data_IF_482807455742
#
_entry.id   IF_482807455742
#
_cell.length_a   1.000
_cell.length_b   1.000
_cell.length_c   1.000
_cell.angle_alpha   90.00
_cell.angle_beta   90.00
_cell.angle_gamma   90.00
#
_symmetry.space_group_name_H-M   'P 1'
#
loop_
_entity.id
_entity.type
_entity.pdbx_description
1 polymer ?
2 polymer ?
3 water ?
#
# COMPACT_ATOMS: atom_id res chain seq x y z
N UNK A 1 6.29 -21.91 -1.42
CA UNK A 1 5.31 -23.04 -1.52
C UNK A 1 4.44 -23.08 -0.26
N UNK A 2 4.93 -22.44 0.80
CA UNK A 2 4.21 -22.38 2.07
C UNK A 2 3.68 -20.97 2.34
N UNK A 3 2.36 -20.84 2.36
CA UNK A 3 1.73 -19.55 2.63
C UNK A 3 0.44 -19.68 3.42
N UNK A 4 0.10 -18.62 4.13
CA UNK A 4 -1.13 -18.56 4.90
C UNK A 4 -2.08 -17.67 4.11
N UNK A 5 -3.33 -18.09 4.01
CA UNK A 5 -4.32 -17.31 3.27
C UNK A 5 -5.46 -16.90 4.19
N UNK A 6 -5.69 -15.60 4.32
CA UNK A 6 -6.79 -15.11 5.18
C UNK A 6 -8.04 -14.87 4.34
N UNK A 7 -9.19 -14.96 4.98
CA UNK A 7 -10.46 -14.74 4.29
C UNK A 7 -11.55 -14.26 5.22
N UNK A 8 -12.61 -13.71 4.64
CA UNK A 8 -13.72 -13.22 5.43
C UNK A 8 -13.74 -11.70 5.44
N UNK A 9 -12.65 -11.10 4.96
CA UNK A 9 -12.55 -9.65 4.91
C UNK A 9 -13.59 -8.97 4.03
N UNK A 10 -13.93 -7.74 4.37
CA UNK A 10 -14.90 -7.01 3.59
C UNK A 10 -15.54 -5.88 4.36
N UNK A 11 -16.67 -5.40 3.85
CA UNK A 11 -17.41 -4.30 4.46
C UNK A 11 -18.33 -4.79 5.58
N UNK A 12 -18.29 -4.14 6.73
CA UNK A 12 -19.12 -4.49 7.88
C UNK A 12 -19.77 -3.23 8.46
N UNK A 13 -21.00 -3.35 8.94
CA UNK A 13 -21.67 -2.21 9.56
C UNK A 13 -21.24 -2.15 11.01
N UNK A 14 -21.15 -0.94 11.58
CA UNK A 14 -20.74 -0.82 12.98
C UNK A 14 -21.67 -1.65 13.85
N UNK A 15 -21.09 -2.41 14.78
CA UNK A 15 -21.89 -3.25 15.66
C UNK A 15 -22.08 -4.65 15.09
N UNK A 16 -21.71 -4.83 13.83
CA UNK A 16 -21.85 -6.15 13.22
C UNK A 16 -20.72 -7.07 13.65
N UNK A 17 -20.78 -8.31 13.20
CA UNK A 17 -19.75 -9.29 13.54
C UNK A 17 -19.12 -9.79 12.27
N UNK A 18 -18.07 -10.58 12.40
CA UNK A 18 -17.37 -11.09 11.23
C UNK A 18 -16.38 -12.15 11.70
N UNK A 19 -16.16 -13.17 10.88
CA UNK A 19 -15.21 -14.20 11.25
C UNK A 19 -14.22 -14.37 10.12
N UNK A 20 -12.96 -14.13 10.43
CA UNK A 20 -11.89 -14.27 9.45
C UNK A 20 -11.31 -15.66 9.64
N UNK A 21 -10.88 -16.26 8.54
CA UNK A 21 -10.30 -17.58 8.59
C UNK A 21 -8.89 -17.54 8.02
N UNK A 22 -8.03 -18.35 8.63
CA UNK A 22 -6.65 -18.47 8.22
C UNK A 22 -6.39 -19.93 7.90
N UNK A 23 -6.16 -20.22 6.62
CA UNK A 23 -5.92 -21.58 6.18
C UNK A 23 -4.53 -21.74 5.59
N UNK A 24 -3.79 -22.72 6.08
CA UNK A 24 -2.44 -22.96 5.58
C UNK A 24 -2.40 -24.11 4.57
N UNK A 25 -1.42 -24.05 3.67
CA UNK A 25 -1.23 -25.07 2.65
C UNK A 25 0.27 -25.24 2.40
N UNK A 26 0.77 -26.43 2.71
CA UNK A 26 2.18 -26.72 2.54
C UNK A 26 2.81 -27.27 3.81
N UNK A 27 2.08 -27.18 4.92
CA UNK A 27 2.57 -27.65 6.21
C UNK A 27 1.37 -28.06 7.07
N UNK A 28 1.62 -28.80 8.14
CA UNK A 28 0.53 -29.23 9.01
C UNK A 28 -0.05 -28.07 9.79
N UNK A 29 0.74 -27.44 10.66
CA UNK A 29 0.22 -26.31 11.42
C UNK A 29 -0.44 -26.64 12.76
N UNK A 30 -1.06 -27.80 12.87
CA UNK A 30 -1.70 -28.17 14.13
C UNK A 30 -0.69 -28.07 15.28
N UNK A 31 0.60 -28.13 14.96
CA UNK A 31 1.68 -28.06 15.95
C UNK A 31 2.27 -26.67 16.17
N UNK A 32 1.78 -25.67 15.45
CA UNK A 32 2.29 -24.31 15.59
C UNK A 32 1.28 -23.38 16.24
N UNK A 33 1.79 -22.27 16.78
CA UNK A 33 0.96 -21.27 17.42
C UNK A 33 0.67 -20.16 16.41
N UNK A 34 -0.60 -19.76 16.33
CA UNK A 34 -1.01 -18.74 15.40
C UNK A 34 -1.44 -17.45 16.09
N UNK A 35 -1.02 -16.33 15.49
CA UNK A 35 -1.34 -15.00 16.00
C UNK A 35 -2.13 -14.22 14.96
N UNK A 36 -2.88 -13.24 15.46
CA UNK A 36 -3.59 -12.33 14.58
C UNK A 36 -3.05 -10.95 14.93
N UNK A 37 -2.58 -10.24 13.93
CA UNK A 37 -2.01 -8.91 14.09
C UNK A 37 -2.76 -7.99 13.13
N UNK A 38 -3.05 -6.76 13.56
CA UNK A 38 -3.75 -5.86 12.67
C UNK A 38 -3.01 -4.55 12.41
N UNK A 39 -3.43 -3.85 11.37
CA UNK A 39 -2.79 -2.61 11.00
C UNK A 39 -3.78 -1.68 10.32
N UNK A 40 -4.15 -0.61 11.02
CA UNK A 40 -5.08 0.37 10.48
C UNK A 40 -4.38 1.01 9.30
N UNK A 41 -5.13 1.52 8.33
CA UNK A 41 -4.53 2.15 7.14
C UNK A 41 -3.53 3.28 7.47
N UNK A 42 -2.29 3.12 7.02
CA UNK A 42 -1.29 4.14 7.26
C UNK A 42 -0.69 4.11 8.65
N UNK A 43 -1.27 3.32 9.54
CA UNK A 43 -0.77 3.22 10.91
C UNK A 43 0.21 2.05 11.05
N UNK A 44 0.49 1.67 12.30
CA UNK A 44 1.41 0.58 12.55
C UNK A 44 0.79 -0.75 12.95
N UNK A 45 1.66 -1.71 13.27
CA UNK A 45 1.25 -3.06 13.66
C UNK A 45 0.73 -3.15 15.08
N UNK A 46 -0.40 -3.82 15.24
CA UNK A 46 -1.00 -4.00 16.56
C UNK A 46 -1.40 -5.48 16.79
N UNK A 47 -0.79 -6.11 17.78
CA UNK A 47 -1.07 -7.51 18.13
C UNK A 47 -2.48 -7.66 18.73
N UNK A 48 -3.19 -8.73 18.35
CA UNK A 48 -4.52 -8.98 18.88
C UNK A 48 -4.51 -10.17 19.82
N UNK A 49 -3.80 -11.23 19.43
CA UNK A 49 -3.75 -12.42 20.26
C UNK A 49 -3.13 -13.63 19.60
N UNK A 50 -3.09 -14.74 20.33
CA UNK A 50 -2.50 -15.97 19.82
C UNK A 50 -3.24 -17.22 20.30
N UNK A 51 -3.10 -18.29 19.54
CA UNK A 51 -3.68 -19.58 19.92
C UNK A 51 -2.57 -20.62 19.76
N UNK A 52 -2.24 -21.32 20.84
CA UNK A 52 -1.19 -22.32 20.81
C UNK A 52 -1.57 -23.65 20.16
N UNK A 53 -0.57 -24.54 20.04
CA UNK A 53 -0.81 -25.86 19.45
C UNK A 53 -2.06 -26.42 20.13
N UNK A 54 -2.11 -26.28 21.45
CA UNK A 54 -3.25 -26.71 22.23
C UNK A 54 -4.23 -25.54 22.15
N UNK A 55 -5.53 -25.81 22.28
CA UNK A 55 -6.49 -24.72 22.18
C UNK A 55 -6.21 -23.44 22.96
N UNK A 56 -5.33 -23.49 23.95
CA UNK A 56 -5.04 -22.31 24.78
C UNK A 56 -4.91 -21.00 24.01
N UNK A 57 -5.63 -19.99 24.46
CA UNK A 57 -5.58 -18.69 23.81
C UNK A 57 -5.29 -17.53 24.74
N UNK A 58 -4.57 -16.55 24.22
CA UNK A 58 -4.22 -15.34 24.95
C UNK A 58 -4.60 -14.16 24.05
N UNK A 59 -5.09 -13.09 24.66
CA UNK A 59 -5.52 -11.91 23.92
C UNK A 59 -4.88 -10.63 24.43
N UNK A 60 -4.87 -9.61 23.59
CA UNK A 60 -4.34 -8.32 24.01
C UNK A 60 -5.42 -7.81 24.95
N UNK A 61 -5.02 -7.20 26.06
CA UNK A 61 -5.96 -6.69 27.04
C UNK A 61 -7.17 -5.96 26.47
N UNK A 62 -6.98 -5.23 25.38
CA UNK A 62 -8.08 -4.46 24.76
C UNK A 62 -8.96 -5.29 23.83
N UNK A 63 -8.51 -6.47 23.44
CA UNK A 63 -9.27 -7.31 22.52
C UNK A 63 -10.08 -8.41 23.20
N UNK A 64 -9.65 -8.78 24.40
CA UNK A 64 -10.31 -9.83 25.16
C UNK A 64 -11.72 -9.33 25.45
N UNK A 65 -12.67 -9.74 24.60
CA UNK A 65 -14.04 -9.31 24.80
C UNK A 65 -14.83 -9.32 23.51
N UNK A 66 -14.30 -8.66 22.50
CA UNK A 66 -14.98 -8.57 21.20
C UNK A 66 -14.25 -9.41 20.16
N UNK A 67 -13.15 -10.03 20.58
CA UNK A 67 -12.33 -10.86 19.69
C UNK A 67 -12.11 -12.25 20.26
N UNK A 68 -12.29 -13.27 19.42
CA UNK A 68 -12.09 -14.64 19.88
C UNK A 68 -11.36 -15.47 18.82
N UNK A 69 -10.29 -16.14 19.24
CA UNK A 69 -9.53 -16.98 18.32
C UNK A 69 -9.83 -18.46 18.60
N UNK A 70 -9.87 -19.26 17.53
CA UNK A 70 -10.13 -20.69 17.66
C UNK A 70 -9.51 -21.38 16.46
N UNK A 71 -9.29 -22.68 16.59
CA UNK A 71 -8.69 -23.43 15.49
C UNK A 71 -9.40 -24.75 15.26
N UNK A 72 -9.31 -25.23 14.02
CA UNK A 72 -9.89 -26.51 13.65
C UNK A 72 -8.82 -27.27 12.87
N UNK A 73 -8.03 -28.06 13.60
CA UNK A 73 -6.96 -28.81 12.98
C UNK A 73 -7.38 -29.81 11.92
N UNK A 74 -8.59 -30.37 12.04
CA UNK A 74 -9.05 -31.32 11.03
C UNK A 74 -9.16 -30.60 9.69
N UNK A 75 -9.17 -29.26 9.73
CA UNK A 75 -9.27 -28.49 8.50
C UNK A 75 -8.01 -27.66 8.26
N UNK A 76 -7.10 -27.67 9.24
CA UNK A 76 -5.87 -26.91 9.11
C UNK A 76 -6.26 -25.45 8.95
N UNK A 77 -7.12 -24.99 9.85
CA UNK A 77 -7.62 -23.63 9.79
C UNK A 77 -7.73 -22.94 11.14
N UNK A 78 -7.36 -21.67 11.18
CA UNK A 78 -7.48 -20.88 12.40
C UNK A 78 -8.57 -19.84 12.15
N UNK A 79 -9.27 -19.47 13.22
CA UNK A 79 -10.35 -18.51 13.07
C UNK A 79 -10.31 -17.35 14.04
N UNK A 80 -10.72 -16.19 13.54
CA UNK A 80 -10.79 -14.97 14.33
C UNK A 80 -12.23 -14.47 14.25
N UNK A 81 -12.93 -14.50 15.39
CA UNK A 81 -14.31 -14.05 15.47
C UNK A 81 -14.33 -12.63 16.04
N UNK A 82 -14.84 -11.67 15.25
CA UNK A 82 -14.91 -10.27 15.66
C UNK A 82 -16.33 -9.86 16.00
N UNK A 83 -16.55 -9.37 17.22
CA UNK A 83 -17.89 -8.96 17.64
C UNK A 83 -18.02 -7.46 17.95
N UNK A 84 -19.22 -6.91 17.73
CA UNK A 84 -19.47 -5.50 18.01
C UNK A 84 -18.38 -4.62 17.42
N UNK A 85 -18.16 -4.74 16.12
CA UNK A 85 -17.11 -3.99 15.48
C UNK A 85 -17.29 -2.49 15.60
N UNK A 86 -16.17 -1.78 15.68
CA UNK A 86 -16.16 -0.32 15.77
C UNK A 86 -15.43 0.24 14.57
N UNK A 87 -15.77 1.47 14.20
CA UNK A 87 -15.11 2.11 13.07
C UNK A 87 -13.60 2.01 13.27
N UNK A 88 -13.17 2.07 14.53
CA UNK A 88 -11.75 1.98 14.88
C UNK A 88 -11.13 0.63 14.55
N UNK A 89 -11.96 -0.40 14.38
CA UNK A 89 -11.44 -1.72 14.06
C UNK A 89 -11.19 -1.90 12.55
N UNK A 90 -11.37 -0.83 11.78
CA UNK A 90 -11.12 -0.89 10.34
C UNK A 90 -9.62 -1.10 10.20
N UNK A 91 -9.22 -2.19 9.57
CA UNK A 91 -7.80 -2.48 9.40
C UNK A 91 -7.54 -3.69 8.53
N UNK A 92 -6.25 -3.94 8.30
CA UNK A 92 -5.84 -5.10 7.54
C UNK A 92 -5.51 -6.07 8.66
N UNK A 93 -6.16 -7.23 8.65
CA UNK A 93 -5.92 -8.22 9.68
C UNK A 93 -5.02 -9.29 9.11
N UNK A 94 -3.94 -9.55 9.82
CA UNK A 94 -2.95 -10.54 9.42
C UNK A 94 -2.99 -11.78 10.26
N UNK A 95 -2.55 -12.86 9.62
CA UNK A 95 -2.46 -14.15 10.26
C UNK A 95 -0.95 -14.41 10.26
N UNK A 96 -0.38 -14.78 11.39
CA UNK A 96 1.04 -15.03 11.42
C UNK A 96 1.45 -16.10 12.43
N UNK A 97 2.42 -16.93 12.02
CA UNK A 97 2.91 -18.01 12.85
C UNK A 97 4.09 -17.64 13.72
N UNK A 98 4.04 -18.07 14.97
CA UNK A 98 5.14 -17.84 15.89
C UNK A 98 6.24 -18.80 15.48
N UNK A 99 7.49 -18.33 15.49
CA UNK A 99 8.62 -19.19 15.14
C UNK A 99 8.54 -20.50 15.95
N UNK A 100 8.46 -21.64 15.25
CA UNK A 100 8.39 -22.89 15.99
C UNK A 100 9.46 -22.97 17.09
N UNK A 101 9.03 -23.35 18.29
CA UNK A 101 9.96 -23.45 19.40
C UNK A 101 9.84 -22.32 20.38
N UNK A 102 8.97 -21.35 20.09
CA UNK A 102 8.77 -20.22 20.98
C UNK A 102 7.31 -20.10 21.38
N UNK A 103 7.08 -19.30 22.41
CA UNK A 103 5.74 -19.04 22.93
C UNK A 103 5.93 -17.77 23.71
N UNK A 104 4.95 -16.88 23.64
CA UNK A 104 5.00 -15.59 24.32
C UNK A 104 5.98 -14.63 23.64
N UNK A 105 7.00 -15.20 22.98
CA UNK A 105 8.00 -14.39 22.28
C UNK A 105 7.43 -13.81 21.00
N UNK A 106 7.59 -12.50 20.80
CA UNK A 106 7.08 -11.81 19.60
C UNK A 106 7.85 -12.10 18.32
N UNK A 107 8.07 -13.37 18.02
CA UNK A 107 8.78 -13.75 16.81
C UNK A 107 7.82 -14.43 15.84
N UNK A 108 7.39 -13.71 14.81
CA UNK A 108 6.45 -14.27 13.84
C UNK A 108 7.11 -14.39 12.47
N UNK A 109 7.35 -15.62 12.04
CA UNK A 109 8.01 -15.85 10.76
C UNK A 109 7.12 -15.96 9.54
N UNK A 110 6.00 -16.69 9.65
CA UNK A 110 5.09 -16.84 8.51
C UNK A 110 3.85 -15.95 8.60
N UNK A 111 3.63 -15.13 7.59
CA UNK A 111 2.47 -14.24 7.57
C UNK A 111 1.53 -14.57 6.43
N UNK A 112 0.34 -13.97 6.47
CA UNK A 112 -0.63 -14.16 5.42
C UNK A 112 -0.65 -12.87 4.64
N UNK A 113 -1.30 -12.87 3.49
CA UNK A 113 -1.39 -11.68 2.65
C UNK A 113 -2.14 -10.59 3.39
N UNK A 114 -2.92 -10.97 4.39
CA UNK A 114 -3.69 -10.00 5.13
C UNK A 114 -4.97 -9.71 4.39
N UNK A 115 -6.06 -9.54 5.12
CA UNK A 115 -7.34 -9.26 4.51
C UNK A 115 -7.92 -8.01 5.19
N UNK A 116 -8.33 -7.05 4.37
CA UNK A 116 -8.88 -5.78 4.84
C UNK A 116 -10.33 -5.81 5.32
N UNK A 117 -10.55 -5.31 6.52
CA UNK A 117 -11.89 -5.24 7.10
C UNK A 117 -12.27 -3.77 7.32
N UNK A 118 -13.31 -3.31 6.62
CA UNK A 118 -13.76 -1.94 6.75
C UNK A 118 -15.06 -1.88 7.53
N UNK A 119 -15.04 -1.24 8.70
CA UNK A 119 -16.25 -1.09 9.51
C UNK A 119 -16.83 0.29 9.20
N UNK A 120 -17.94 0.30 8.46
CA UNK A 120 -18.56 1.55 8.05
C UNK A 120 -20.06 1.44 7.87
N UNK A 121 -20.77 2.54 8.14
CA UNK A 121 -22.22 2.55 7.99
C UNK A 121 -22.61 2.76 6.52
N UNK A 122 -21.63 3.14 5.68
CA UNK A 122 -21.91 3.39 4.27
C UNK A 122 -22.09 2.14 3.43
N UNK A 123 -22.86 2.26 2.36
CA UNK A 123 -23.11 1.15 1.44
C UNK A 123 -22.00 1.04 0.41
N UNK A 124 -21.77 -0.17 -0.07
CA UNK A 124 -20.74 -0.39 -1.06
C UNK A 124 -21.15 0.31 -2.36
N UNK A 125 -20.15 0.81 -3.09
CA UNK A 125 -20.40 1.51 -4.35
C UNK A 125 -19.43 1.00 -5.42
N UNK A 126 -19.96 0.71 -6.60
CA UNK A 126 -19.14 0.20 -7.68
C UNK A 126 -18.48 1.31 -8.50
N UNK A 127 -17.24 1.09 -8.94
CA UNK A 127 -16.51 2.09 -9.73
C UNK A 127 -16.84 2.11 -11.22
N UNK A 128 -16.61 3.28 -11.82
CA UNK A 128 -16.78 3.48 -13.25
C UNK A 128 -15.34 3.42 -13.76
N UNK A 129 -15.16 2.91 -14.96
CA UNK A 129 -13.83 2.79 -15.54
C UNK A 129 -13.72 3.48 -16.89
N UNK A 130 -12.97 4.57 -16.91
CA UNK A 130 -12.77 5.36 -18.12
C UNK A 130 -11.34 5.20 -18.58
N UNK A 131 -11.12 5.16 -19.90
CA UNK A 131 -9.79 5.00 -20.46
C UNK A 131 -9.03 6.32 -20.48
N UNK A 132 -7.71 6.25 -20.36
CA UNK A 132 -6.84 7.42 -20.42
C UNK A 132 -6.02 7.13 -21.68
N UNK A 133 -6.53 7.63 -22.80
CA UNK A 133 -5.91 7.39 -24.10
C UNK A 133 -4.71 8.27 -24.41
N UNK A 134 -3.65 7.67 -24.96
CA UNK A 134 -2.45 8.43 -25.30
C UNK A 134 -2.76 9.48 -26.37
N UNK A 135 -1.92 10.50 -26.44
CA UNK A 135 -2.08 11.60 -27.40
C UNK A 135 -1.94 11.08 -28.83
N UNK A 136 -2.53 11.78 -29.79
CA UNK A 136 -2.44 11.34 -31.19
C UNK A 136 -1.01 11.45 -31.70
N UNK A 137 -0.21 12.30 -31.06
CA UNK A 137 1.19 12.51 -31.44
C UNK A 137 2.08 11.50 -30.71
N UNK A 138 1.46 10.48 -30.11
CA UNK A 138 2.20 9.46 -29.36
C UNK A 138 3.21 8.66 -30.17
N UNK A 139 3.30 8.95 -31.46
CA UNK A 139 4.29 8.28 -32.30
C UNK A 139 5.54 9.15 -32.24
N UNK A 140 6.69 8.48 -32.25
CA UNK A 140 7.98 9.15 -32.13
C UNK A 140 8.21 9.29 -30.62
N UNK A 141 8.41 10.51 -30.17
CA UNK A 141 8.62 10.76 -28.75
C UNK A 141 9.43 9.69 -28.02
N UNK A 142 9.37 9.74 -26.69
CA UNK A 142 10.08 8.78 -25.86
C UNK A 142 9.06 7.83 -25.25
N UNK A 143 8.53 6.94 -26.08
CA UNK A 143 7.52 5.95 -25.70
C UNK A 143 6.21 6.66 -25.30
N UNK A 144 5.10 5.96 -25.46
CA UNK A 144 3.81 6.53 -25.12
C UNK A 144 3.32 6.04 -23.77
N UNK A 145 2.32 6.73 -23.24
CA UNK A 145 1.74 6.36 -21.96
C UNK A 145 0.25 6.34 -22.10
N UNK A 146 -0.38 5.32 -21.51
CA UNK A 146 -1.83 5.19 -21.54
C UNK A 146 -2.29 4.60 -20.21
N UNK A 147 -3.58 4.66 -19.92
CA UNK A 147 -4.04 4.13 -18.64
C UNK A 147 -5.53 4.05 -18.37
N UNK A 148 -5.86 3.69 -17.14
CA UNK A 148 -7.25 3.58 -16.72
C UNK A 148 -7.55 4.43 -15.50
N UNK A 149 -8.71 5.05 -15.52
CA UNK A 149 -9.14 5.86 -14.40
C UNK A 149 -10.30 5.12 -13.76
N UNK A 150 -10.06 4.58 -12.56
CA UNK A 150 -11.09 3.85 -11.82
C UNK A 150 -11.69 4.86 -10.84
N UNK A 151 -12.89 5.34 -11.15
CA UNK A 151 -13.51 6.37 -10.33
C UNK A 151 -14.79 6.04 -9.54
N UNK A 152 -14.84 6.61 -8.33
CA UNK A 152 -15.97 6.51 -7.40
C UNK A 152 -16.38 5.16 -6.86
N UNK A 153 -15.61 4.61 -5.93
CA UNK A 153 -15.96 3.32 -5.37
C UNK A 153 -15.78 3.34 -3.86
N UNK A 154 -16.33 2.33 -3.19
CA UNK A 154 -16.23 2.22 -1.74
C UNK A 154 -16.67 0.82 -1.32
N UNK A 155 -15.90 0.16 -0.46
CA UNK A 155 -14.66 0.66 0.14
C UNK A 155 -13.49 0.13 -0.69
N UNK A 156 -12.30 0.21 -0.10
CA UNK A 156 -11.12 -0.35 -0.74
C UNK A 156 -11.29 -1.87 -0.57
N UNK A 157 -10.54 -2.68 -1.32
CA UNK A 157 -9.56 -2.25 -2.30
C UNK A 157 -10.06 -2.49 -3.72
N UNK A 158 -9.21 -2.15 -4.68
CA UNK A 158 -9.48 -2.33 -6.09
C UNK A 158 -8.17 -2.79 -6.67
N UNK A 159 -8.18 -3.90 -7.40
CA UNK A 159 -6.96 -4.38 -8.02
C UNK A 159 -7.11 -4.13 -9.51
N UNK A 160 -6.03 -3.62 -10.12
CA UNK A 160 -6.01 -3.31 -11.53
C UNK A 160 -4.94 -4.17 -12.18
N UNK A 161 -5.21 -4.64 -13.40
CA UNK A 161 -4.28 -5.50 -14.10
C UNK A 161 -4.23 -5.16 -15.60
N UNK A 162 -3.07 -5.32 -16.22
CA UNK A 162 -2.97 -5.02 -17.65
C UNK A 162 -2.79 -6.27 -18.50
N UNK A 163 -3.67 -6.40 -19.49
CA UNK A 163 -3.68 -7.54 -20.41
C UNK A 163 -3.70 -8.85 -19.63
N UNK A 164 -4.64 -8.91 -18.70
CA UNK A 164 -4.84 -10.08 -17.85
C UNK A 164 -3.56 -10.58 -17.21
N UNK A 165 -2.63 -9.67 -16.94
CA UNK A 165 -1.39 -10.06 -16.31
C UNK A 165 -0.18 -10.04 -17.24
N UNK A 166 -0.41 -10.17 -18.53
CA UNK A 166 0.67 -10.17 -19.51
C UNK A 166 1.60 -8.98 -19.32
N UNK A 167 1.01 -7.80 -19.16
CA UNK A 167 1.77 -6.57 -19.01
C UNK A 167 1.93 -6.15 -17.56
N UNK A 168 3.18 -6.08 -17.09
CA UNK A 168 3.46 -5.70 -15.71
C UNK A 168 4.49 -4.60 -15.67
N UNK A 169 5.40 -4.61 -16.65
CA UNK A 169 6.45 -3.61 -16.72
C UNK A 169 5.93 -2.22 -17.04
N UNK A 170 6.52 -1.23 -16.38
CA UNK A 170 6.13 0.15 -16.60
C UNK A 170 4.71 0.41 -16.14
N UNK A 171 4.22 -0.42 -15.22
CA UNK A 171 2.87 -0.24 -14.72
C UNK A 171 2.87 0.45 -13.36
N UNK A 172 2.03 1.47 -13.24
CA UNK A 172 1.92 2.21 -12.00
C UNK A 172 0.46 2.34 -11.65
N UNK A 173 0.06 1.66 -10.59
CA UNK A 173 -1.31 1.76 -10.14
C UNK A 173 -1.24 2.64 -8.90
N UNK A 174 -1.66 3.89 -9.04
CA UNK A 174 -1.60 4.83 -7.92
C UNK A 174 -2.47 4.51 -6.70
N UNK A 175 -1.98 4.89 -5.50
CA UNK A 175 -2.73 4.65 -4.27
C UNK A 175 -4.04 5.41 -4.41
N UNK A 176 -5.12 4.86 -3.89
CA UNK A 176 -6.41 5.53 -4.01
C UNK A 176 -6.43 6.81 -3.19
N UNK A 177 -7.29 7.75 -3.56
CA UNK A 177 -7.43 8.98 -2.79
C UNK A 177 -8.92 9.30 -2.61
N UNK A 178 -9.26 9.83 -1.45
CA UNK A 178 -10.66 10.19 -1.19
C UNK A 178 -11.05 11.38 -2.03
N UNK A 179 -12.33 11.46 -2.35
CA UNK A 179 -12.84 12.59 -3.11
C UNK A 179 -13.81 13.29 -2.18
N UNK A 180 -14.20 14.50 -2.53
CA UNK A 180 -15.14 15.27 -1.70
C UNK A 180 -16.42 14.49 -1.43
N UNK A 181 -16.70 13.52 -2.29
CA UNK A 181 -17.89 12.67 -2.18
C UNK A 181 -17.76 11.60 -1.09
N UNK A 182 -16.55 11.38 -0.60
CA UNK A 182 -16.36 10.36 0.41
C UNK A 182 -16.09 9.02 -0.26
N UNK A 183 -15.87 9.07 -1.57
CA UNK A 183 -15.58 7.87 -2.37
C UNK A 183 -14.14 7.89 -2.88
N UNK A 184 -13.58 6.70 -3.05
CA UNK A 184 -12.23 6.55 -3.53
C UNK A 184 -12.13 6.64 -5.04
N UNK A 185 -10.93 6.90 -5.52
CA UNK A 185 -10.66 7.00 -6.94
C UNK A 185 -9.18 6.79 -7.17
N UNK A 186 -8.82 6.25 -8.32
CA UNK A 186 -7.41 6.03 -8.63
C UNK A 186 -7.23 5.83 -10.11
N UNK A 187 -5.98 5.71 -10.53
CA UNK A 187 -5.68 5.51 -11.93
C UNK A 187 -4.50 4.57 -12.02
N UNK A 188 -4.51 3.76 -13.07
CA UNK A 188 -3.43 2.84 -13.30
C UNK A 188 -2.89 3.24 -14.67
N UNK A 189 -1.60 3.53 -14.73
CA UNK A 189 -0.98 3.92 -15.98
C UNK A 189 0.11 2.95 -16.39
N UNK A 190 0.47 2.97 -17.66
CA UNK A 190 1.51 2.10 -18.17
C UNK A 190 2.17 2.73 -19.39
N UNK A 191 3.49 2.79 -19.38
CA UNK A 191 4.20 3.36 -20.52
C UNK A 191 4.60 2.22 -21.44
N UNK A 192 4.34 2.39 -22.73
CA UNK A 192 4.68 1.40 -23.73
C UNK A 192 5.39 2.09 -24.88
N UNK A 193 6.02 1.32 -25.78
CA UNK A 193 6.73 1.90 -26.93
C UNK A 193 5.75 2.34 -28.02
N UNK A 194 5.96 3.54 -28.56
CA UNK A 194 5.11 4.08 -29.62
C UNK A 194 4.64 3.01 -30.62
N UNK A 195 5.60 2.31 -31.22
CA UNK A 195 5.31 1.28 -32.22
C UNK A 195 4.29 0.23 -31.76
N UNK A 196 4.24 -0.02 -30.46
CA UNK A 196 3.31 -1.02 -29.91
C UNK A 196 1.86 -0.64 -30.11
N UNK A 197 1.57 0.66 -30.13
CA UNK A 197 0.22 1.14 -30.31
C UNK A 197 -0.32 0.70 -31.66
N UNK A 198 -1.62 0.43 -31.72
CA UNK A 198 -2.23 0.00 -32.96
C UNK A 198 -2.00 -1.46 -33.31
N UNK A 199 -0.78 -1.93 -33.07
CA UNK A 199 -0.43 -3.32 -33.35
C UNK A 199 -0.72 -4.18 -32.11
N UNK A 200 -0.41 -3.64 -30.94
CA UNK A 200 -0.61 -4.33 -29.66
C UNK A 200 -1.83 -3.78 -28.92
N UNK A 201 -2.70 -4.68 -28.46
CA UNK A 201 -3.89 -4.28 -27.74
C UNK A 201 -3.60 -4.12 -26.25
N UNK A 202 -4.15 -3.07 -25.64
CA UNK A 202 -3.96 -2.80 -24.22
C UNK A 202 -5.28 -2.74 -23.49
N UNK A 203 -5.48 -3.66 -22.55
CA UNK A 203 -6.70 -3.70 -21.76
C UNK A 203 -6.40 -3.79 -20.28
N UNK A 204 -7.00 -2.89 -19.51
CA UNK A 204 -6.79 -2.92 -18.08
C UNK A 204 -7.97 -3.69 -17.50
N UNK A 205 -7.68 -4.52 -16.51
CA UNK A 205 -8.70 -5.34 -15.86
C UNK A 205 -8.89 -4.82 -14.44
N UNK A 206 -10.07 -4.30 -14.16
CA UNK A 206 -10.39 -3.76 -12.86
C UNK A 206 -11.35 -4.65 -12.12
N UNK A 207 -11.04 -4.94 -10.87
CA UNK A 207 -11.89 -5.80 -10.07
C UNK A 207 -12.13 -5.19 -8.71
N UNK A 208 -13.40 -4.99 -8.37
CA UNK A 208 -13.78 -4.43 -7.08
C UNK A 208 -14.75 -5.43 -6.44
N UNK A 209 -14.17 -6.44 -5.78
CA UNK A 209 -14.94 -7.50 -5.15
C UNK A 209 -16.11 -7.06 -4.28
N UNK A 210 -15.91 -6.08 -3.39
CA UNK A 210 -17.01 -5.64 -2.53
C UNK A 210 -18.34 -5.37 -3.25
N UNK A 211 -18.28 -4.91 -4.51
CA UNK A 211 -19.49 -4.62 -5.26
C UNK A 211 -19.69 -5.59 -6.42
N UNK A 212 -18.83 -6.60 -6.50
CA UNK A 212 -18.89 -7.57 -7.59
C UNK A 212 -18.85 -6.80 -8.89
N UNK A 213 -17.85 -5.94 -8.99
CA UNK A 213 -17.66 -5.13 -10.19
C UNK A 213 -16.38 -5.54 -10.89
N UNK A 214 -16.51 -6.08 -12.09
CA UNK A 214 -15.35 -6.48 -12.86
C UNK A 214 -15.51 -5.80 -14.20
N UNK A 215 -14.44 -5.17 -14.67
CA UNK A 215 -14.48 -4.45 -15.93
C UNK A 215 -13.18 -4.54 -16.70
N UNK A 216 -13.30 -4.66 -18.01
CA UNK A 216 -12.16 -4.71 -18.89
C UNK A 216 -12.34 -3.60 -19.90
N UNK A 217 -11.48 -2.59 -19.82
CA UNK A 217 -11.59 -1.47 -20.73
C UNK A 217 -10.39 -1.51 -21.66
N UNK A 218 -10.65 -1.38 -22.95
CA UNK A 218 -9.59 -1.40 -23.92
C UNK A 218 -9.24 0.07 -24.18
N UNK A 219 -8.03 0.46 -23.81
CA UNK A 219 -7.60 1.84 -24.01
C UNK A 219 -7.10 1.99 -25.44
N UNK A 220 -7.67 2.95 -26.15
CA UNK A 220 -7.30 3.19 -27.54
C UNK A 220 -7.10 4.66 -27.84
N UNK A 221 -6.04 5.02 -28.57
CA UNK A 221 -5.79 6.43 -28.91
C UNK A 221 -6.65 6.75 -30.13
N UNK A 222 -7.04 8.01 -30.29
CA UNK A 222 -7.86 8.37 -31.45
C UNK A 222 -7.16 9.35 -32.37
N UNK A 223 -7.78 9.77 -33.38
N UNK B 1 1.77 2.77 30.33
CA UNK B 1 1.75 1.32 29.97
C UNK B 1 3.12 0.84 29.54
N UNK B 2 3.18 0.25 28.35
CA UNK B 2 4.44 -0.28 27.84
C UNK B 2 5.34 0.77 27.19
N UNK B 3 4.78 1.62 26.33
CA UNK B 3 5.59 2.64 25.66
C UNK B 3 6.78 2.04 24.91
N UNK B 4 6.64 1.91 23.60
CA UNK B 4 7.69 1.37 22.75
C UNK B 4 8.10 2.48 21.78
N UNK B 5 9.20 3.17 22.08
CA UNK B 5 9.63 4.27 21.22
C UNK B 5 10.69 3.93 20.19
N UNK B 6 10.32 4.12 18.92
CA UNK B 6 11.21 3.84 17.79
C UNK B 6 11.58 5.12 17.07
N UNK B 7 12.88 5.34 16.87
CA UNK B 7 13.33 6.53 16.16
C UNK B 7 14.48 6.19 15.21
N UNK B 8 14.60 6.94 14.11
CA UNK B 8 13.73 8.06 13.76
C UNK B 8 12.40 7.55 13.23
N UNK B 9 11.44 8.44 13.02
CA UNK B 9 10.15 8.01 12.51
C UNK B 9 10.34 7.72 11.02
N UNK B 10 11.34 8.38 10.42
CA UNK B 10 11.65 8.19 9.01
C UNK B 10 13.10 8.62 8.74
N UNK B 11 13.68 8.10 7.67
CA UNK B 11 15.05 8.44 7.33
C UNK B 11 15.41 8.16 5.88
N UNK B 12 16.26 9.01 5.30
CA UNK B 12 16.71 8.85 3.93
C UNK B 12 18.21 8.64 3.90
N UNK B 13 18.66 7.67 3.12
CA UNK B 13 20.08 7.38 3.02
C UNK B 13 20.40 6.96 1.59
N UNK B 14 21.66 7.14 1.21
CA UNK B 14 22.09 6.78 -0.13
C UNK B 14 22.41 5.30 -0.15
N UNK B 15 22.28 4.67 -1.32
CA UNK B 15 22.59 3.26 -1.39
C UNK B 15 24.07 3.13 -0.99
N UNK B 16 24.38 2.14 -0.16
CA UNK B 16 25.75 1.98 0.28
C UNK B 16 25.98 2.55 1.67
N UNK B 17 25.08 3.42 2.13
CA UNK B 17 25.20 4.02 3.46
C UNK B 17 24.76 3.05 4.53
N UNK B 18 25.04 3.44 5.77
CA UNK B 18 24.67 2.65 6.93
C UNK B 18 23.45 3.32 7.55
N UNK B 19 22.42 2.54 7.85
CA UNK B 19 21.23 3.09 8.47
C UNK B 19 21.08 2.50 9.85
N UNK B 20 20.86 3.38 10.82
CA UNK B 20 20.68 2.94 12.19
C UNK B 20 19.33 3.34 12.77
N UNK B 21 18.57 2.34 13.19
CA UNK B 21 17.27 2.54 13.79
C UNK B 21 17.31 2.03 15.22
N UNK B 22 16.81 2.82 16.15
CA UNK B 22 16.81 2.41 17.54
C UNK B 22 15.39 2.23 18.04
N UNK B 23 15.24 1.36 19.02
CA UNK B 23 13.95 1.08 19.61
C UNK B 23 14.17 1.05 21.12
N UNK B 24 13.48 1.94 21.83
CA UNK B 24 13.60 2.05 23.28
C UNK B 24 12.24 1.84 23.96
N UNK B 25 12.16 0.84 24.83
CA UNK B 25 10.93 0.54 25.55
C UNK B 25 11.06 0.87 27.04
N UNK B 26 9.99 1.40 27.63
CA UNK B 26 10.06 1.74 29.04
C UNK B 26 10.29 0.45 29.79
N UNK B 27 9.24 -0.37 29.99
CA UNK B 27 9.58 -1.59 30.73
C UNK B 27 10.63 -2.40 29.97
N UNK B 28 11.76 -2.69 30.60
CA UNK B 28 12.79 -3.48 29.95
C UNK B 28 12.08 -4.74 29.45
N UNK B 29 12.18 -5.04 28.16
CA UNK B 29 11.52 -6.22 27.62
C UNK B 29 11.88 -7.46 28.41
N UNK B 30 11.09 -8.53 28.23
CA UNK B 30 11.40 -9.76 28.92
C UNK B 30 12.68 -10.33 28.34
N UNK B 31 13.36 -11.14 29.14
CA UNK B 31 14.62 -11.76 28.77
C UNK B 31 14.98 -11.83 27.30
N UNK B 32 15.38 -10.70 26.71
CA UNK B 32 15.80 -10.73 25.31
C UNK B 32 14.69 -10.73 24.24
N UNK B 33 13.43 -10.66 24.66
CA UNK B 33 12.31 -10.68 23.71
C UNK B 33 12.17 -9.39 22.91
N UNK B 34 12.99 -9.28 21.88
CA UNK B 34 13.01 -8.11 20.99
C UNK B 34 13.21 -8.63 19.57
N UNK B 35 12.41 -8.13 18.63
CA UNK B 35 12.50 -8.57 17.23
C UNK B 35 12.37 -7.40 16.25
N UNK B 36 12.83 -7.62 15.03
CA UNK B 36 12.75 -6.60 13.97
C UNK B 36 12.10 -7.16 12.72
N UNK B 37 11.12 -6.41 12.20
CA UNK B 37 10.38 -6.78 10.99
C UNK B 37 10.55 -5.74 9.90
N UNK B 38 10.47 -6.18 8.65
CA UNK B 38 10.57 -5.32 7.49
C UNK B 38 9.26 -5.40 6.72
N UNK B 39 8.66 -4.26 6.41
CA UNK B 39 7.42 -4.29 5.66
C UNK B 39 7.43 -3.36 4.46
N UNK B 40 7.43 -3.95 3.27
CA UNK B 40 7.40 -3.18 2.04
C UNK B 40 5.96 -2.86 1.70
N UNK B 41 5.71 -1.71 1.08
CA UNK B 41 4.35 -1.28 0.71
C UNK B 41 3.44 -2.39 0.19
N UNK B 42 2.26 -2.48 0.79
CA UNK B 42 1.29 -3.47 0.37
C UNK B 42 1.53 -4.90 0.81
N UNK B 43 2.78 -5.25 1.13
CA UNK B 43 3.10 -6.60 1.56
C UNK B 43 2.97 -6.72 3.08
N UNK B 44 3.15 -7.93 3.58
CA UNK B 44 3.06 -8.17 5.01
C UNK B 44 4.43 -8.03 5.64
N UNK B 45 4.46 -7.88 6.97
CA UNK B 45 5.74 -7.75 7.66
C UNK B 45 6.59 -9.01 7.41
N UNK B 46 7.90 -8.85 7.48
CA UNK B 46 8.83 -9.95 7.29
C UNK B 46 9.83 -9.95 8.45
N UNK B 47 9.96 -11.09 9.11
CA UNK B 47 10.87 -11.20 10.23
C UNK B 47 12.31 -11.18 9.75
N UNK B 48 13.07 -10.20 10.21
CA UNK B 48 14.46 -10.06 9.84
C UNK B 48 15.33 -10.58 10.97
N UNK B 49 15.03 -10.13 12.17
CA UNK B 49 15.80 -10.52 13.35
C UNK B 49 14.93 -10.77 14.57
N UNK B 50 15.32 -11.76 15.37
CA UNK B 50 14.60 -12.06 16.60
C UNK B 50 15.64 -12.39 17.67
N UNK B 51 15.25 -12.29 18.93
CA UNK B 51 16.17 -12.53 20.04
C UNK B 51 17.19 -11.41 20.02
N UNK B 52 16.76 -10.28 19.47
CA UNK B 52 17.59 -9.07 19.37
C UNK B 52 18.74 -9.09 18.37
N UNK B 53 19.24 -10.27 18.03
CA UNK B 53 20.36 -10.32 17.10
C UNK B 53 20.44 -11.47 16.12
N UNK B 54 19.63 -12.50 16.32
CA UNK B 54 19.66 -13.61 15.38
C UNK B 54 18.94 -13.24 14.09
N UNK B 55 19.59 -13.49 12.96
CA UNK B 55 18.97 -13.23 11.66
C UNK B 55 18.22 -14.49 11.26
N UNK B 56 17.06 -14.34 10.65
CA UNK B 56 16.30 -15.51 10.20
C UNK B 56 17.03 -15.95 8.95
N UNK B 57 16.59 -17.05 8.35
CA UNK B 57 17.23 -17.54 7.14
C UNK B 57 16.96 -16.65 5.93
N UNK B 58 17.96 -16.53 5.07
CA UNK B 58 17.78 -15.74 3.86
C UNK B 58 17.84 -14.24 4.02
N UNK B 59 18.22 -13.78 5.20
CA UNK B 59 18.33 -12.35 5.44
C UNK B 59 19.80 -12.00 5.21
N UNK B 60 20.06 -10.98 4.37
CA UNK B 60 21.41 -10.50 4.03
C UNK B 60 22.23 -10.14 5.26
N UNK B 61 23.52 -10.42 5.22
CA UNK B 61 24.41 -10.12 6.34
C UNK B 61 24.51 -8.62 6.63
N UNK B 62 23.99 -7.79 5.72
CA UNK B 62 24.05 -6.35 5.96
C UNK B 62 23.07 -5.92 7.05
N UNK B 63 22.21 -6.83 7.48
CA UNK B 63 21.26 -6.54 8.56
C UNK B 63 21.83 -7.16 9.83
N UNK B 64 21.66 -6.47 10.95
CA UNK B 64 22.15 -6.98 12.22
C UNK B 64 21.51 -6.18 13.34
N UNK B 65 21.24 -6.85 14.47
CA UNK B 65 20.62 -6.16 15.58
C UNK B 65 21.44 -6.28 16.84
N UNK B 66 21.31 -5.30 17.73
CA UNK B 66 22.04 -5.31 18.99
C UNK B 66 21.30 -4.55 20.08
N UNK B 67 21.79 -4.69 21.31
CA UNK B 67 21.17 -4.02 22.44
C UNK B 67 20.61 -5.02 23.42
N UNK B 68 19.96 -4.50 24.46
CA UNK B 68 19.35 -5.34 25.48
C UNK B 68 18.60 -4.50 26.50
N UNK B 69 17.65 -5.13 27.17
CA UNK B 69 16.87 -4.44 28.18
C UNK B 69 15.88 -3.43 27.63
N UNK B 70 16.31 -2.18 27.56
CA UNK B 70 15.45 -1.11 27.09
C UNK B 70 15.94 -0.38 25.85
N UNK B 71 17.14 -0.70 25.39
CA UNK B 71 17.66 -0.02 24.21
C UNK B 71 18.18 -1.00 23.17
N UNK B 72 17.65 -0.91 21.96
CA UNK B 72 18.09 -1.79 20.88
C UNK B 72 18.32 -1.02 19.59
N UNK B 73 19.15 -1.56 18.72
CA UNK B 73 19.44 -0.91 17.45
C UNK B 73 19.37 -1.89 16.31
N UNK B 74 18.81 -1.46 15.19
CA UNK B 74 18.77 -2.30 13.99
C UNK B 74 19.74 -1.55 13.10
N UNK B 75 20.67 -2.26 12.48
CA UNK B 75 21.63 -1.59 11.62
C UNK B 75 21.70 -2.23 10.26
N UNK B 76 21.57 -1.39 9.23
CA UNK B 76 21.67 -1.82 7.84
C UNK B 76 23.04 -1.29 7.38
N UNK B 77 23.99 -2.19 7.17
CA UNK B 77 25.35 -1.82 6.76
C UNK B 77 25.43 -1.06 5.44
N UNK B 78 25.09 -1.73 4.35
CA UNK B 78 25.13 -1.12 3.02
C UNK B 78 23.74 -1.08 2.44
N UNK B 79 23.06 0.07 2.62
CA UNK B 79 21.70 0.24 2.14
C UNK B 79 21.52 -0.03 0.65
N UNK B 80 20.57 -0.88 0.32
CA UNK B 80 20.28 -1.21 -1.08
C UNK B 80 18.95 -0.58 -1.48
N UNK B 81 18.73 -0.36 -2.78
CA UNK B 81 17.45 0.24 -3.16
C UNK B 81 16.27 -0.64 -2.79
N UNK B 82 16.50 -1.94 -2.65
CA UNK B 82 15.42 -2.87 -2.30
C UNK B 82 15.03 -2.82 -0.84
N UNK B 83 15.83 -2.14 -0.02
CA UNK B 83 15.57 -2.05 1.39
C UNK B 83 14.51 -1.00 1.75
N UNK B 84 14.01 -0.30 0.73
CA UNK B 84 12.96 0.69 0.95
C UNK B 84 11.82 -0.05 1.63
N UNK B 85 11.41 0.43 2.80
CA UNK B 85 10.34 -0.19 3.55
C UNK B 85 10.21 0.47 4.91
N UNK B 86 9.24 0.01 5.67
CA UNK B 86 9.02 0.51 7.01
C UNK B 86 9.47 -0.60 7.94
N UNK B 87 10.31 -0.27 8.92
CA UNK B 87 10.79 -1.27 9.85
C UNK B 87 10.12 -1.10 11.21
N UNK B 88 9.81 -2.24 11.84
CA UNK B 88 9.14 -2.26 13.13
C UNK B 88 9.89 -3.15 14.11
N UNK B 89 9.81 -2.80 15.40
CA UNK B 89 10.41 -3.64 16.43
C UNK B 89 9.27 -4.25 17.23
N UNK B 90 9.50 -5.45 17.75
CA UNK B 90 8.49 -6.11 18.56
C UNK B 90 9.04 -6.50 19.92
N UNK B 91 8.25 -6.31 20.98
CA UNK B 91 8.73 -6.65 22.31
C UNK B 91 7.84 -7.50 23.20
N UNK B 92 8.46 -8.44 23.90
CA UNK B 92 7.74 -9.30 24.83
C UNK B 92 7.97 -8.78 26.23
N UNK B 93 7.03 -9.01 27.15
CA UNK B 93 7.19 -8.49 28.50
C UNK B 93 6.73 -9.42 29.63
N UNK B 94 6.93 -10.72 29.46
CA UNK B 94 6.53 -11.69 30.48
C UNK B 94 5.04 -11.60 30.81
N UNK B 95 4.26 -11.04 29.90
CA UNK B 95 2.83 -10.91 30.09
C UNK B 95 2.11 -11.44 28.85
N UNK B 96 2.85 -11.56 27.76
CA UNK B 96 2.32 -12.04 26.48
C UNK B 96 1.28 -11.04 25.99
N UNK B 97 0.33 -10.75 26.86
CA UNK B 97 -0.76 -9.82 26.56
C UNK B 97 -0.23 -8.41 26.41
N UNK B 98 1.08 -8.24 26.61
CA UNK B 98 1.69 -6.91 26.47
C UNK B 98 2.53 -6.78 25.20
N UNK B 99 2.50 -7.81 24.35
CA UNK B 99 3.24 -7.78 23.09
C UNK B 99 2.96 -6.47 22.39
N UNK B 100 4.00 -5.70 22.06
CA UNK B 100 3.81 -4.44 21.35
C UNK B 100 4.85 -4.21 20.26
N UNK B 101 4.48 -3.39 19.28
CA UNK B 101 5.35 -3.05 18.17
C UNK B 101 5.68 -1.55 18.25
N UNK B 102 6.83 -1.16 17.72
CA UNK B 102 7.16 0.25 17.73
C UNK B 102 6.33 0.96 16.68
N UNK B 103 6.43 2.29 16.61
CA UNK B 103 5.66 3.03 15.63
C UNK B 103 6.16 2.86 14.21
N UNK B 104 7.37 2.34 14.05
CA UNK B 104 7.91 2.14 12.72
C UNK B 104 8.80 3.25 12.22
N UNK B 105 9.71 2.86 11.33
CA UNK B 105 10.64 3.80 10.72
C UNK B 105 10.57 3.62 9.22
N UNK B 106 10.13 4.67 8.52
CA UNK B 106 10.03 4.64 7.06
C UNK B 106 11.42 4.93 6.47
N UNK B 107 12.06 3.92 5.87
CA UNK B 107 13.38 4.10 5.28
C UNK B 107 13.32 4.30 3.77
N UNK B 108 13.61 5.51 3.32
CA UNK B 108 13.61 5.81 1.90
C UNK B 108 15.00 6.05 1.35
N UNK B 109 15.14 5.89 0.03
CA UNK B 109 16.41 6.04 -0.64
C UNK B 109 16.67 7.42 -1.24
N UNK B 110 17.92 7.87 -1.09
CA UNK B 110 18.35 9.15 -1.64
C UNK B 110 19.16 8.78 -2.86
N UNK B 111 18.72 9.20 -4.03
CA UNK B 111 19.43 8.93 -5.26
C UNK B 111 19.57 10.24 -5.99
N UNK B 112 20.22 10.24 -7.14
CA UNK B 112 20.41 11.47 -7.91
C UNK B 112 19.11 11.93 -8.55
N UNK B 113 19.05 13.23 -8.86
CA UNK B 113 17.89 13.80 -9.51
C UNK B 113 17.61 13.07 -10.79
N UNK B 114 16.34 13.02 -11.15
CA UNK B 114 15.90 12.38 -12.38
C UNK B 114 14.66 13.17 -12.74
N UNK B 115 14.65 13.75 -13.94
CA UNK B 115 13.51 14.55 -14.36
C UNK B 115 12.32 13.67 -14.71
N UNK B 116 11.11 14.23 -14.61
CA UNK B 116 9.89 13.50 -14.92
C UNK B 116 9.49 13.52 -16.39
N UNK B 117 8.85 12.43 -16.84
CA UNK B 117 8.33 12.35 -18.20
C UNK B 117 6.89 12.78 -17.95
N UNK B 118 6.44 13.84 -18.62
CA UNK B 118 5.08 14.32 -18.41
C UNK B 118 4.09 14.02 -19.54
N UNK B 119 2.92 13.54 -19.16
CA UNK B 119 1.86 13.24 -20.12
C UNK B 119 0.56 13.85 -19.62
N UNK B 120 -0.37 14.11 -20.52
CA UNK B 120 -1.65 14.67 -20.11
C UNK B 120 -2.75 13.86 -20.79
N UNK B 121 -3.88 13.72 -20.11
CA UNK B 121 -5.01 12.95 -20.62
C UNK B 121 -6.33 13.70 -20.51
N UNK B 122 -6.99 13.93 -21.63
CA UNK B 122 -8.27 14.65 -21.59
C UNK B 122 -9.34 13.68 -21.09
N UNK B 123 -10.48 14.21 -20.62
CA UNK B 123 -11.52 13.29 -20.13
C UNK B 123 -12.11 12.51 -21.29
N UNK B 124 -12.49 11.26 -21.02
CA UNK B 124 -13.08 10.41 -22.04
C UNK B 124 -14.52 10.85 -22.33
N UNK B 125 -15.06 10.41 -23.46
CA UNK B 125 -16.44 10.78 -23.81
C UNK B 125 -17.43 10.06 -22.90
N UNK B 126 -17.10 8.82 -22.51
CA UNK B 126 -17.98 8.06 -21.63
C UNK B 126 -18.18 8.84 -20.33
N UNK B 127 -17.11 9.40 -19.79
CA UNK B 127 -17.22 10.14 -18.55
C UNK B 127 -17.95 11.46 -18.73
N UNK B 128 -17.84 12.05 -19.91
CA UNK B 128 -18.52 13.31 -20.18
C UNK B 128 -20.03 13.05 -20.16
N UNK B 129 -20.44 11.83 -20.49
CA UNK B 129 -21.85 11.50 -20.47
C UNK B 129 -22.39 11.59 -19.05
N UNK B 130 -21.60 11.14 -18.08
CA UNK B 130 -22.01 11.14 -16.68
C UNK B 130 -22.17 12.54 -16.08
N UNK B 131 -21.75 13.56 -16.82
CA UNK B 131 -21.88 14.92 -16.30
C UNK B 131 -20.66 15.47 -15.58
N UNK B 132 -19.57 14.73 -15.59
CA UNK B 132 -18.35 15.20 -14.94
C UNK B 132 -17.12 14.97 -15.81
N UNK B 133 -16.13 15.85 -15.67
CA UNK B 133 -14.90 15.75 -16.43
C UNK B 133 -13.67 15.65 -15.55
N UNK B 134 -12.84 14.64 -15.81
CA UNK B 134 -11.60 14.44 -15.04
C UNK B 134 -10.40 14.54 -15.97
N UNK B 135 -9.53 15.51 -15.70
CA UNK B 135 -8.33 15.69 -16.51
C UNK B 135 -7.16 15.11 -15.74
N UNK B 136 -6.36 14.26 -16.37
CA UNK B 136 -5.25 13.65 -15.66
C UNK B 136 -3.86 13.99 -16.19
N UNK B 137 -2.98 14.38 -15.28
CA UNK B 137 -1.62 14.73 -15.62
C UNK B 137 -0.68 13.73 -14.93
N UNK B 138 0.17 13.06 -15.72
CA UNK B 138 1.09 12.07 -15.22
C UNK B 138 2.57 12.48 -15.23
N UNK B 139 3.19 12.48 -14.06
CA UNK B 139 4.62 12.77 -13.93
C UNK B 139 5.21 11.39 -13.70
N UNK B 140 6.03 10.94 -14.63
CA UNK B 140 6.57 9.59 -14.53
C UNK B 140 8.08 9.41 -14.27
N UNK B 141 8.37 8.48 -13.36
CA UNK B 141 9.74 8.12 -12.98
C UNK B 141 10.73 9.23 -12.72
N UNK B 142 10.54 9.93 -11.60
CA UNK B 142 11.41 11.03 -11.21
C UNK B 142 11.84 10.96 -9.74
N UNK B 143 12.75 11.85 -9.39
CA UNK B 143 13.27 12.01 -8.04
C UNK B 143 13.93 13.38 -8.03
N UNK B 144 13.81 14.14 -6.92
CA UNK B 144 13.11 13.88 -5.65
C UNK B 144 11.58 13.85 -5.75
N UNK B 145 10.94 13.40 -4.67
CA UNK B 145 9.49 13.29 -4.60
C UNK B 145 8.80 14.64 -4.75
N UNK B 146 9.43 15.67 -4.19
CA UNK B 146 8.87 17.01 -4.25
C UNK B 146 8.75 17.49 -5.70
N UNK B 147 7.56 17.91 -6.07
CA UNK B 147 7.30 18.42 -7.40
C UNK B 147 6.11 19.34 -7.33
N UNK B 148 6.05 20.31 -8.21
CA UNK B 148 4.91 21.20 -8.20
C UNK B 148 4.17 21.10 -9.52
N UNK B 149 2.90 20.72 -9.42
CA UNK B 149 2.05 20.57 -10.58
C UNK B 149 0.95 21.62 -10.50
N UNK B 150 0.83 22.44 -11.53
CA UNK B 150 -0.21 23.47 -11.51
C UNK B 150 -1.13 23.42 -12.71
N UNK B 151 -2.43 23.53 -12.44
CA UNK B 151 -3.42 23.51 -13.51
C UNK B 151 -3.72 24.92 -13.99
N UNK B 152 -3.80 25.07 -15.31
CA UNK B 152 -4.11 26.37 -15.90
C UNK B 152 -5.17 26.18 -16.96
N UNK B 153 -6.35 26.74 -16.73
CA UNK B 153 -7.42 26.64 -17.71
C UNK B 153 -7.50 28.00 -18.38
N UNK B 154 -7.22 28.03 -19.68
CA UNK B 154 -7.20 29.29 -20.43
C UNK B 154 -6.41 30.29 -19.61
N UNK B 155 -5.26 29.82 -19.13
CA UNK B 155 -4.33 30.60 -18.31
C UNK B 155 -4.77 30.84 -16.89
N UNK B 156 -6.07 30.76 -16.63
CA UNK B 156 -6.53 30.96 -15.27
C UNK B 156 -5.93 29.86 -14.38
N UNK B 157 -5.08 30.27 -13.43
CA UNK B 157 -4.45 29.33 -12.51
C UNK B 157 -5.51 28.73 -11.60
N UNK B 158 -5.73 27.42 -11.69
CA UNK B 158 -6.71 26.75 -10.86
C UNK B 158 -6.18 26.55 -9.45
N UNK B 159 -7.09 26.34 -8.51
CA UNK B 159 -6.70 26.10 -7.12
C UNK B 159 -7.89 25.54 -6.36
N UNK B 160 -7.67 24.41 -5.68
CA UNK B 160 -8.71 23.76 -4.91
C UNK B 160 -9.60 22.78 -5.67
N UNK B 161 -9.26 22.47 -6.91
CA UNK B 161 -10.08 21.55 -7.71
C UNK B 161 -9.31 20.37 -8.33
N UNK B 162 -8.23 19.95 -7.67
CA UNK B 162 -7.41 18.83 -8.13
C UNK B 162 -6.79 18.07 -6.95
N UNK B 163 -6.57 16.77 -7.13
CA UNK B 163 -5.95 15.95 -6.09
C UNK B 163 -4.75 15.26 -6.69
N UNK B 164 -3.70 15.07 -5.89
CA UNK B 164 -2.49 14.40 -6.34
C UNK B 164 -2.36 13.03 -5.70
N UNK B 165 -1.61 12.14 -6.36
CA UNK B 165 -1.37 10.82 -5.83
C UNK B 165 0.06 10.41 -6.19
N UNK B 166 0.80 9.90 -5.21
CA UNK B 166 2.18 9.50 -5.45
C UNK B 166 2.38 8.01 -5.19
N UNK B 167 3.13 7.35 -6.05
CA UNK B 167 3.40 5.92 -5.86
C UNK B 167 4.49 5.79 -4.81
N UNK B 168 4.63 4.60 -4.23
CA UNK B 168 5.68 4.39 -3.24
C UNK B 168 6.99 4.38 -4.03
N UNK B 169 8.10 4.56 -3.34
CA UNK B 169 9.39 4.57 -4.00
C UNK B 169 9.64 3.26 -4.73
N UNK B 170 10.11 3.36 -5.96
CA UNK B 170 10.38 2.16 -6.74
C UNK B 170 11.60 1.45 -6.12
N UNK B 171 11.50 0.16 -5.93
CA UNK B 171 12.59 -0.60 -5.33
C UNK B 171 13.77 -0.91 -6.25
N UNK B 172 13.63 -0.59 -7.53
CA UNK B 172 14.72 -0.84 -8.47
C UNK B 172 15.51 0.43 -8.75
N UNK B 173 14.83 1.48 -9.19
CA UNK B 173 15.50 2.74 -9.50
C UNK B 173 15.29 3.84 -8.46
N UNK B 174 14.52 3.55 -7.42
CA UNK B 174 14.29 4.51 -6.34
C UNK B 174 13.57 5.79 -6.74
N UNK B 175 12.81 5.76 -7.83
CA UNK B 175 12.08 6.96 -8.25
C UNK B 175 10.62 6.96 -7.83
N UNK B 176 9.89 7.99 -8.26
CA UNK B 176 8.49 8.14 -7.92
C UNK B 176 7.69 8.46 -9.17
N UNK B 177 6.38 8.34 -9.05
CA UNK B 177 5.47 8.67 -10.13
C UNK B 177 4.35 9.38 -9.42
N UNK B 178 3.81 10.40 -10.07
CA UNK B 178 2.75 11.19 -9.49
C UNK B 178 1.67 11.44 -10.52
N UNK B 179 0.44 11.53 -10.05
CA UNK B 179 -0.66 11.82 -10.93
C UNK B 179 -1.36 13.00 -10.30
N UNK B 180 -1.90 13.88 -11.14
CA UNK B 180 -2.62 15.02 -10.63
C UNK B 180 -3.90 14.99 -11.43
N UNK B 181 -5.03 14.98 -10.74
CA UNK B 181 -6.30 14.93 -11.42
C UNK B 181 -7.15 16.17 -11.21
N UNK B 182 -7.47 16.83 -12.31
CA UNK B 182 -8.31 18.02 -12.26
C UNK B 182 -9.71 17.48 -12.50
N UNK B 183 -10.62 17.81 -11.60
CA UNK B 183 -11.96 17.31 -11.78
C UNK B 183 -13.00 18.44 -11.81
N UNK B 184 -13.69 18.55 -12.95
CA UNK B 184 -14.69 19.60 -13.16
C UNK B 184 -16.02 19.02 -13.60
N UNK B 185 -17.04 19.88 -13.59
CA UNK B 185 -18.38 19.48 -14.02
C UNK B 185 -18.37 19.65 -15.54
N UNK B 186 -19.23 18.93 -16.25
CA UNK B 186 -19.25 19.04 -17.70
C UNK B 186 -19.42 20.47 -18.20
N UNK B 187 -20.39 21.19 -17.61
CA UNK B 187 -20.63 22.56 -18.01
C UNK B 187 -19.35 23.40 -17.87
N UNK B 188 -18.63 23.22 -16.76
CA UNK B 188 -17.41 23.97 -16.53
C UNK B 188 -16.29 23.54 -17.50
N UNK B 189 -16.25 22.26 -17.83
CA UNK B 189 -15.23 21.76 -18.73
C UNK B 189 -15.45 22.31 -20.13
N UNK B 190 -16.71 22.37 -20.56
CA UNK B 190 -17.03 22.86 -21.90
C UNK B 190 -17.05 24.38 -21.98
N UNK B 191 -16.80 25.01 -20.84
CA UNK B 191 -16.77 26.46 -20.75
C UNK B 191 -15.37 26.98 -21.11
N UNK B 192 -14.41 26.07 -21.28
CA UNK B 192 -13.04 26.46 -21.63
C UNK B 192 -12.45 25.70 -22.80
N UNK B 193 -11.37 26.24 -23.35
CA UNK B 193 -10.71 25.63 -24.49
C UNK B 193 -9.37 24.97 -24.15
N UNK B 194 -8.44 25.74 -23.59
CA UNK B 194 -7.13 25.20 -23.28
C UNK B 194 -6.89 24.72 -21.86
N UNK B 195 -6.66 23.42 -21.73
CA UNK B 195 -6.38 22.78 -20.46
C UNK B 195 -4.90 22.45 -20.42
N UNK B 196 -4.19 23.05 -19.49
CA UNK B 196 -2.77 22.81 -19.40
C UNK B 196 -2.29 22.39 -18.02
N UNK B 197 -1.23 21.61 -18.05
CA UNK B 197 -0.60 21.08 -16.86
C UNK B 197 0.85 21.61 -16.85
N UNK B 198 1.21 22.38 -15.84
CA UNK B 198 2.57 22.93 -15.76
C UNK B 198 3.35 22.29 -14.62
N UNK B 199 4.48 21.68 -14.94
CA UNK B 199 5.28 20.99 -13.93
C UNK B 199 6.61 21.65 -13.60
N UNK B 200 6.88 21.77 -12.30
CA UNK B 200 8.13 22.35 -11.85
C UNK B 200 8.78 21.27 -11.02
N UNK B 201 10.07 21.01 -11.27
CA UNK B 201 10.78 19.98 -10.55
C UNK B 201 12.28 20.20 -10.61
N UNK B 202 13.00 19.72 -9.60
CA UNK B 202 14.43 19.90 -9.56
C UNK B 202 15.17 19.45 -10.83
N UNK B 203 14.64 18.44 -11.51
CA UNK B 203 15.32 17.94 -12.68
C UNK B 203 15.13 18.76 -13.95
N UNK B 204 14.24 19.73 -13.91
CA UNK B 204 13.98 20.56 -15.08
C UNK B 204 14.55 21.96 -14.96
N UNK B 205 15.20 22.46 -16.00
CA UNK B 205 15.75 23.81 -15.96
C UNK B 205 14.58 24.77 -15.86
N UNK B 206 13.62 24.61 -16.76
CA UNK B 206 12.44 25.46 -16.76
C UNK B 206 11.25 24.53 -16.60
N UNK B 207 10.16 25.02 -16.01
CA UNK B 207 9.01 24.15 -15.87
C UNK B 207 8.45 23.77 -17.23
N UNK B 208 7.99 22.53 -17.36
CA UNK B 208 7.43 22.02 -18.61
C UNK B 208 5.90 22.07 -18.62
N UNK B 209 5.33 22.33 -19.79
CA UNK B 209 3.89 22.43 -19.92
C UNK B 209 3.29 21.38 -20.85
N UNK B 210 2.17 20.81 -20.43
CA UNK B 210 1.46 19.82 -21.22
C UNK B 210 0.03 20.30 -21.33
N UNK B 211 -0.50 20.30 -22.55
CA UNK B 211 -1.85 20.78 -22.74
C UNK B 211 -2.60 20.12 -23.87
N UNK B 212 -3.87 20.50 -24.01
CA UNK B 212 -4.71 20.01 -25.08
C UNK B 212 -5.85 20.99 -25.20
N UNK B 213 -6.37 21.15 -26.41
CA UNK B 213 -7.50 22.04 -26.65
C UNK B 213 -8.75 21.19 -26.62
N UNK B 214 -9.71 21.56 -25.78
CA UNK B 214 -10.94 20.81 -25.70
C UNK B 214 -11.62 20.80 -27.07
N UNK B 215 -12.05 19.62 -27.48
CA UNK B 215 -12.70 19.49 -28.77
C UNK B 215 -11.76 18.96 -29.84
N UNK B 216 -11.11 19.89 -30.55
CA UNK B 216 -10.17 19.56 -31.61
C UNK B 216 -9.17 18.46 -31.22
N UNK B 217 -8.63 17.81 -32.13
#
# INVERSE_FOLDING_TARGET
>A
EVQLLESGGGLVQPGGSLRLSCAVSGIDLSNYAINWVRQAPGKGLEWIGIIWASGTTFYATWAKGRFTISRDNSKNTVYLQMNSLRAEDTAVYYCARTVPGYSTAPYFDLWGQGTLVTVSSASTKGPSVFPLAPSSKSTSGGTAALGCLVKDYFPEPVTVSWNSGALTSGVHTFPAVLQSSGLYSLSSVVTVPSSSLGTQTYICNVNHKPSNTKVDKKVEPKSCDKTHHHHHH
>B
DIQMTQSPSSVSASVGDRVTITCQSSPSVWSNFLSWYQQKPGKAPKLLIYEASKLTSGVPSRFSGSGSGTDFTLTISSLQPEDFATYYCGGGYSSISDTTFGGGTKVEIKRTVAAPSVFIFPPSDEQLKSGTASVVCLLNNFYPREAKVQWKVDNALQSGNSQESVTEQDSKDSTYSLSSTLTLSKADYEKHKVYACEVTHQGLSSPVTKSFNRGEC
#
